data_IF_556732823858
#
_entry.id   IF_556732823858
#
_cell.length_a   1.000
_cell.length_b   1.000
_cell.length_c   1.000
_cell.angle_alpha   90.00
_cell.angle_beta   90.00
_cell.angle_gamma   90.00
#
_symmetry.space_group_name_H-M   'P 1'
#
loop_
_entity.id
_entity.type
_entity.pdbx_description
1 polymer ?
#
# COMPACT_ATOMS: atom_id res chain seq x y z
N UNK A 1 4.04 -2.63 10.63
CA UNK A 1 5.65 -3.27 9.48
C UNK A 1 6.35 -3.61 10.35
N UNK A 2 7.34 -3.05 10.96
CA UNK A 2 8.48 -4.04 11.83
C UNK A 2 8.83 -5.14 12.37
N UNK A 3 7.25 -5.39 12.97
CA UNK A 3 7.00 -6.92 13.98
C UNK A 3 6.91 -7.70 12.86
N UNK A 4 6.12 -7.90 12.05
CA UNK A 4 5.61 -8.95 11.03
C UNK A 4 7.03 -9.00 9.90
N UNK A 5 7.99 -7.70 9.67
CA UNK A 5 9.08 -8.50 9.07
C UNK A 5 9.96 -8.99 9.71
N UNK A 6 10.41 -8.83 10.94
CA UNK A 6 11.24 -9.43 11.76
C UNK A 6 10.87 -10.83 11.73
N UNK A 7 9.69 -11.29 12.00
CA UNK A 7 9.06 -11.95 12.73
C UNK A 7 9.27 -13.66 10.65
N UNK A 8 8.92 -12.64 9.47
CA UNK A 8 9.55 -13.39 8.40
C UNK A 8 11.01 -13.43 8.25
N UNK A 9 11.81 -12.61 8.99
CA UNK A 9 13.67 -12.67 8.82
C UNK A 9 13.87 -14.18 9.33
N UNK A 10 13.25 -14.62 10.51
CA UNK A 10 13.31 -15.75 11.51
C UNK A 10 13.20 -17.06 10.89
N UNK A 11 12.16 -16.79 9.67
CA UNK A 11 12.36 -18.08 8.67
C UNK A 11 12.68 -18.09 7.78
N UNK A 12 13.86 -17.17 7.42
CA UNK A 12 14.86 -17.35 6.07
C UNK A 12 13.77 -16.45 4.78
N UNK A 13 13.02 -15.89 5.22
CA UNK A 13 11.95 -15.41 3.70
C UNK A 13 12.59 -13.94 3.81
N UNK A 14 13.33 -13.77 2.73
CA UNK A 14 13.99 -12.38 2.46
C UNK A 14 12.90 -11.53 2.00
N UNK A 15 12.48 -10.43 2.55
CA UNK A 15 11.44 -9.73 2.23
C UNK A 15 11.60 -8.31 1.42
N UNK A 16 12.77 -8.59 1.24
CA UNK A 16 13.24 -7.16 0.51
C UNK A 16 14.08 -7.96 -0.87
N UNK A 17 13.55 -9.38 -1.50
CA UNK A 17 13.71 -9.89 -2.36
C UNK A 17 12.42 -9.28 -3.42
N UNK A 18 12.64 -8.21 -4.41
CA UNK A 18 12.00 -7.33 -5.06
C UNK A 18 11.29 -8.79 -6.45
N UNK A 19 12.02 -9.54 -6.60
CA UNK A 19 11.43 -10.54 -7.59
C UNK A 19 9.83 -11.16 -7.52
N UNK A 20 9.90 -11.69 -6.01
CA UNK A 20 8.67 -11.99 -5.81
C UNK A 20 7.67 -11.23 -6.46
N UNK A 21 7.44 -9.82 -5.74
CA UNK A 21 6.79 -8.96 -6.60
C UNK A 21 5.95 -8.78 -7.93
N UNK A 22 7.67 -8.90 -8.31
CA UNK A 22 7.51 -8.79 -10.03
C UNK A 22 6.42 -10.20 -10.95
N UNK A 23 6.15 -11.01 -10.23
CA UNK A 23 5.06 -11.90 -10.47
C UNK A 23 3.87 -11.47 -10.01
N UNK A 24 3.35 -10.81 -9.34
CA UNK A 24 1.83 -10.42 -8.76
C UNK A 24 1.25 -9.16 -10.21
N UNK A 25 0.90 -9.56 -11.34
CA UNK A 25 0.46 -8.55 -12.32
C UNK A 25 -0.64 -8.33 -11.94
N UNK A 26 -1.93 -8.72 -11.22
CA UNK A 26 -2.63 -7.95 -10.67
C UNK A 26 -2.38 -6.83 -9.90
N UNK A 27 -1.72 -6.89 -8.80
CA UNK A 27 -1.37 -5.50 -8.40
C UNK A 27 -0.80 -4.83 -8.70
N UNK A 28 -0.16 -5.27 -9.57
CA UNK A 28 0.61 -4.22 -10.50
C UNK A 28 -0.09 -2.92 -11.11
N UNK A 29 -0.87 -3.98 -11.77
CA UNK A 29 -2.38 -3.17 -12.49
C UNK A 29 -3.25 -2.37 -11.36
N UNK A 30 -3.13 -2.96 -10.52
CA UNK A 30 -3.61 -2.24 -9.23
C UNK A 30 -3.30 -0.89 -8.86
N UNK A 31 -2.00 -0.94 -8.55
CA UNK A 31 -0.74 0.25 -8.38
C UNK A 31 -0.92 1.23 -9.41
N UNK A 32 -0.74 0.86 -10.76
CA UNK A 32 -1.00 1.53 -11.99
C UNK A 32 -2.41 2.45 -11.84
N UNK A 33 -3.37 1.47 -11.79
CA UNK A 33 -4.44 2.76 -11.71
C UNK A 33 -4.75 3.55 -10.43
N UNK A 34 -4.55 3.28 -9.37
CA UNK A 34 -4.26 3.69 -7.73
C UNK A 34 -3.03 5.52 -8.31
N UNK A 35 -2.35 4.67 -9.09
CA UNK A 35 -1.37 6.18 -9.56
C UNK A 35 -1.87 6.86 -10.26
N UNK A 36 -2.75 6.54 -11.24
CA UNK A 36 -3.41 7.24 -12.32
C UNK A 36 -4.57 7.95 -11.74
N UNK A 37 -5.11 7.23 -10.94
CA UNK A 37 -5.99 8.04 -10.07
C UNK A 37 -5.66 9.13 -9.77
N UNK A 38 -4.77 9.08 -8.50
CA UNK A 38 -4.27 9.95 -8.13
C UNK A 38 -3.61 10.75 -8.66
N UNK A 39 -3.41 10.88 -9.85
CA UNK A 39 -2.77 11.83 -11.16
C UNK A 39 -3.60 12.54 -11.59
N UNK A 40 -4.98 11.60 -11.78
CA UNK A 40 -6.31 12.78 -12.02
C UNK A 40 -6.94 13.58 -11.36
N UNK A 41 -6.90 13.42 -10.42
CA UNK A 41 -7.13 14.30 -8.71
C UNK A 41 -6.32 15.16 -8.36
N UNK A 42 -4.70 15.36 -9.09
CA UNK A 42 -4.40 16.66 -8.55
C UNK A 42 -4.38 17.78 -9.61
N UNK A 43 -5.00 17.37 -10.79
CA UNK A 43 -5.22 17.94 -11.95
C UNK A 43 -7.06 18.58 -11.57
N UNK A 44 -7.30 18.08 -10.50
CA UNK A 44 -9.38 18.64 -10.69
C UNK A 44 -9.50 19.74 -10.09
N UNK A 45 -10.47 20.31 -10.45
CA UNK A 45 -11.41 21.77 -9.70
C UNK A 45 -11.66 21.14 -8.39
N UNK A 46 -11.85 19.52 -7.84
CA UNK A 46 -12.46 19.46 -6.89
C UNK A 46 -11.20 18.57 -6.10
N UNK A 47 -9.88 18.55 -6.48
CA UNK A 47 -8.93 17.98 -5.90
C UNK A 47 -9.05 17.79 -4.60
N UNK A 48 -9.47 18.29 -3.33
CA UNK A 48 -9.61 18.73 -2.12
C UNK A 48 -10.80 17.25 -1.45
N UNK A 49 -11.65 17.78 -2.13
CA UNK A 49 -12.67 16.47 -2.06
C UNK A 49 -12.44 15.52 -2.50
N UNK A 50 -12.12 15.17 -3.84
CA UNK A 50 -11.37 13.63 -4.63
C UNK A 50 -10.44 12.96 -3.35
N UNK A 51 -9.32 13.79 -3.10
CA UNK A 51 -8.49 13.39 -2.37
C UNK A 51 -8.83 12.96 -1.06
N UNK A 52 -9.45 13.46 -0.40
CA UNK A 52 -10.42 12.50 1.32
C UNK A 52 -11.14 11.61 0.50
N UNK A 53 -11.76 11.44 -0.32
CA UNK A 53 -12.60 10.10 -0.78
C UNK A 53 -11.10 9.14 -0.90
N UNK A 54 -10.20 9.24 -1.73
CA UNK A 54 -9.50 8.39 -2.32
C UNK A 54 -8.70 7.68 -1.02
N UNK A 55 -8.30 8.88 -0.09
CA UNK A 55 -7.49 8.57 1.17
C UNK A 55 -8.37 7.58 2.20
N UNK A 56 -9.69 7.97 2.15
CA UNK A 56 -10.51 7.44 2.82
C UNK A 56 -10.69 5.50 2.28
N UNK A 57 -10.37 5.42 1.09
CA UNK A 57 -10.69 4.29 0.17
C UNK A 57 -8.97 3.52 0.73
N UNK A 58 -7.76 3.96 0.16
CA UNK A 58 -6.76 3.45 0.80
C UNK A 58 -6.38 3.26 2.15
N UNK A 59 -6.89 3.75 3.19
CA UNK A 59 -6.52 3.34 4.00
C UNK A 59 -7.71 2.37 4.77
N UNK A 60 -9.06 1.84 4.13
CA UNK A 60 -9.89 1.01 4.43
C UNK A 60 -8.70 -0.20 3.46
N UNK A 61 -8.00 -0.11 2.51
CA UNK A 61 -7.81 -1.39 1.97
C UNK A 61 -6.72 -1.87 2.73
N UNK A 62 -5.88 -0.76 3.39
CA UNK A 62 -4.42 -1.00 3.90
C UNK A 62 -4.70 -1.67 5.11
N UNK A 63 -5.80 -1.04 5.66
CA UNK A 63 -6.61 -1.94 7.01
C UNK A 63 -6.99 -3.53 6.61
N UNK A 64 -7.39 -3.99 5.23
CA UNK A 64 -7.83 -4.92 5.10
C UNK A 64 -6.59 -5.69 4.66
N UNK A 65 -5.65 -5.39 4.34
CA UNK A 65 -4.52 -6.22 3.92
C UNK A 65 -3.82 -6.55 5.52
N UNK A 66 -3.71 -5.66 6.61
CA UNK A 66 -3.10 -5.45 8.11
C UNK A 66 -3.70 -7.05 8.43
N UNK A 67 -5.30 -6.57 8.36
CA UNK A 67 -5.86 -8.01 8.90
C UNK A 67 -5.55 -9.26 8.22
N UNK A 68 -5.70 -9.00 7.29
CA UNK A 68 -5.03 -10.76 6.25
C UNK A 68 -3.77 -11.19 6.55
N UNK A 69 -2.78 -10.15 7.00
CA UNK A 69 -1.25 -10.53 7.48
C UNK A 69 -1.90 -10.82 9.11
N UNK A 70 -2.23 -10.29 9.47
CA UNK A 70 -2.03 -10.82 10.91
C UNK A 70 -3.10 -12.01 10.61
N UNK A 71 -4.48 -12.92 10.30
CA UNK A 71 -4.64 -13.69 10.23
C UNK A 71 -3.34 -15.01 9.77
N UNK A 72 -2.64 -14.97 8.52
CA UNK A 72 -1.54 -15.51 7.67
C UNK A 72 -0.61 -15.64 8.65
N UNK A 73 -0.08 -14.85 9.49
CA UNK A 73 1.08 -14.69 10.44
C UNK A 73 0.42 -16.02 11.42
N UNK A 74 -0.84 -15.73 12.08
CA UNK A 74 -1.80 -16.83 13.08
C UNK A 74 -1.79 -18.25 12.16
N UNK A 75 -1.74 -18.14 10.97
CA UNK A 75 -2.17 -19.31 10.54
C UNK A 75 -0.34 -20.43 10.12
N UNK A 76 0.54 -19.52 10.81
CA UNK A 76 1.84 -19.90 10.20
C UNK A 76 2.00 -19.70 8.89
N UNK A 77 1.22 -18.84 7.67
CA UNK A 77 0.98 -18.72 6.42
C UNK A 77 2.31 -17.78 5.93
N UNK A 78 3.32 -18.10 6.32
CA UNK A 78 4.81 -17.23 6.31
C UNK A 78 5.06 -16.77 4.92
N UNK A 79 4.71 -17.41 3.48
CA UNK A 79 4.80 -17.04 2.55
C UNK A 79 3.87 -15.98 1.77
N UNK A 80 2.53 -16.22 2.24
CA UNK A 80 1.72 -15.90 1.91
C UNK A 80 2.04 -14.22 2.92
N UNK A 81 2.03 -14.35 4.06
CA UNK A 81 2.58 -12.76 5.01
C UNK A 81 3.45 -12.26 4.67
N UNK A 82 4.54 -13.05 4.05
CA UNK A 82 5.65 -12.19 3.35
C UNK A 82 4.96 -11.20 2.00
N UNK A 83 4.11 -11.78 0.66
CA UNK A 83 3.47 -11.22 0.10
C UNK A 83 2.66 -10.54 0.06
N UNK A 84 2.03 -10.38 1.38
CA UNK A 84 0.79 -9.24 2.07
C UNK A 84 1.80 -8.36 2.50
N UNK A 85 3.11 -8.58 3.42
CA UNK A 85 3.80 -7.71 3.68
C UNK A 85 4.71 -6.41 2.52
N UNK A 86 5.00 -7.56 1.43
CA UNK A 86 5.90 -6.42 -0.03
C UNK A 86 4.10 -5.79 -0.20
N UNK A 87 2.75 -6.50 -0.30
CA UNK A 87 1.82 -5.03 -1.09
C UNK A 87 1.82 -4.53 0.10
N UNK A 88 2.12 -4.55 1.12
CA UNK A 88 1.70 -3.39 2.22
C UNK A 88 2.52 -1.97 2.30
N UNK A 89 3.77 -2.75 2.02
CA UNK A 89 5.15 -1.50 1.78
C UNK A 89 4.81 -0.88 0.49
N UNK A 90 4.18 -1.38 -0.75
CA UNK A 90 3.69 -0.50 -1.82
C UNK A 90 2.35 0.99 -1.28
N UNK A 91 1.54 0.28 -0.84
CA UNK A 91 0.61 1.17 -0.44
C UNK A 91 0.97 1.91 0.66
N UNK A 92 1.82 1.76 1.78
CA UNK A 92 2.92 2.56 2.63
C UNK A 92 3.47 3.68 1.69
N UNK A 93 3.99 3.50 0.87
CA UNK A 93 4.71 4.55 -0.49
C UNK A 93 3.49 5.14 -1.05
N UNK A 94 2.76 4.81 -1.62
CA UNK A 94 1.35 5.41 -2.07
C UNK A 94 0.65 6.49 -1.08
N UNK A 95 0.66 5.94 0.09
CA UNK A 95 -0.18 6.69 1.03
C UNK A 95 1.07 8.34 1.38
N UNK A 96 2.22 7.64 1.41
CA UNK A 96 3.11 8.73 1.57
C UNK A 96 3.02 9.99 0.21
N UNK A 97 2.65 9.58 -0.83
CA UNK A 97 2.24 10.48 -2.30
C UNK A 97 0.83 10.98 -1.96
N UNK A 98 -0.14 10.47 -1.28
CA UNK A 98 -1.50 10.53 -1.10
C UNK A 98 -1.24 12.40 -0.41
N UNK A 99 -0.28 12.14 1.06
CA UNK A 99 -0.27 13.13 1.78
C UNK A 99 0.77 14.08 1.41
N UNK A 100 1.63 14.06 0.42
CA UNK A 100 2.24 15.23 -0.23
C UNK A 100 1.63 15.78 -1.50
N UNK A 101 0.42 15.18 -1.62
CA UNK A 101 -0.24 16.19 -2.58
C UNK A 101 -1.25 16.88 -1.70
N UNK A 102 -1.78 16.28 -0.58
CA UNK A 102 -2.99 16.90 0.60
C UNK A 102 -1.42 18.23 0.85
N UNK A 103 -0.08 17.86 1.35
CA UNK A 103 0.45 19.33 1.72
C UNK A 103 -0.03 20.00 0.55
N UNK A 104 0.60 19.94 -0.65
CA UNK A 104 0.64 20.52 -1.94
C UNK A 104 -0.80 21.80 -2.27
N UNK A 105 -1.55 20.72 -1.81
CA UNK A 105 -3.62 20.97 -1.91
C UNK A 105 -3.29 22.35 -1.03
N UNK A 106 -3.20 21.88 0.23
CA UNK A 106 -3.73 23.07 1.83
C UNK A 106 -2.09 24.05 1.62
N UNK A 107 -1.78 23.99 1.45
CA UNK A 107 -0.07 25.08 1.00
C UNK A 107 -0.59 26.12 -0.09
N UNK A 108 -1.62 26.03 -0.72
CA UNK A 108 -1.51 26.85 -2.17
C UNK A 108 -2.48 27.97 -1.58
N UNK A 109 -2.73 28.62 -0.01
CA UNK A 109 -3.28 29.70 0.79
C UNK A 109 -1.98 30.42 1.15
#
# INVERSE_FOLDING_TARGET
MKRAEYMLTLYDIDINNEQYTMHDTAFLMEQLALREELACIETSEQAEEALALFSSGLAKTIKSYLQEMEKQLNEEQWVKAADTVRKLRFLDKLQQQVEQLEERLFNRF
#
